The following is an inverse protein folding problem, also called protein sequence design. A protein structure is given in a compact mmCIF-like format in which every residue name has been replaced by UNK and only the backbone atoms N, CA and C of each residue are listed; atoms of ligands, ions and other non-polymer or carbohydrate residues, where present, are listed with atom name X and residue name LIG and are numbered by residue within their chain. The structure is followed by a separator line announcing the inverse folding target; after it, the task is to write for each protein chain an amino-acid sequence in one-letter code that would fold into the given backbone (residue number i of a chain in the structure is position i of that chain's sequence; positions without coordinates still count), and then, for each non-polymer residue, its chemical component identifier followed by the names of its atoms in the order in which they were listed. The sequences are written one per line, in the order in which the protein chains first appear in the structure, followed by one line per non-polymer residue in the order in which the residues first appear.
data_IF_904524085071
#
_entry.id   IF_904524085071
#
_cell.length_a   1.000
_cell.length_b   1.000
_cell.length_c   1.000
_cell.angle_alpha   90.00
_cell.angle_beta   90.00
_cell.angle_gamma   90.00
#
_symmetry.space_group_name_H-M   'P 1'
#
loop_
_entity.id
_entity.type
_entity.pdbx_description
1 polymer ?
#
# COMPACT_ATOMS: atom_id res chain seq x y z
N UNK A 1 -26.93 -2.55 -13.69
CA UNK A 1 -27.66 -2.00 -15.03
C UNK A 1 -28.91 -1.76 -15.24
N UNK A 2 -29.69 -2.39 -14.24
CA UNK A 2 -31.01 -1.83 -14.06
C UNK A 2 -31.08 -1.22 -13.16
N UNK A 3 -30.53 -0.33 -12.62
CA UNK A 3 -30.48 0.81 -11.64
C UNK A 3 -30.44 0.61 -10.19
N UNK A 4 -30.77 -0.81 -9.74
CA UNK A 4 -31.02 -0.72 -8.38
C UNK A 4 -29.51 -0.34 -7.62
N UNK A 5 -28.63 -0.79 -8.11
CA UNK A 5 -27.46 -0.51 -7.66
C UNK A 5 -26.59 0.61 -7.75
N UNK A 6 -25.96 1.77 -7.54
CA UNK A 6 -25.50 2.85 -7.96
C UNK A 6 -23.82 2.57 -7.63
N UNK A 7 -23.55 2.29 -6.33
CA UNK A 7 -22.28 2.33 -5.82
C UNK A 7 -21.33 0.76 -5.61
N UNK A 8 -20.80 0.29 -6.31
CA UNK A 8 -20.40 -1.20 -6.44
C UNK A 8 -19.11 -1.29 -6.63
N UNK A 9 -18.41 -1.58 -5.40
CA UNK A 9 -17.16 -2.14 -5.32
C UNK A 9 -17.06 -3.63 -5.39
N UNK A 10 -15.89 -4.18 -6.07
CA UNK A 10 -15.52 -5.42 -6.32
C UNK A 10 -14.14 -5.65 -5.74
N UNK A 11 -14.30 -6.91 -4.81
CA UNK A 11 -12.76 -7.13 -4.89
C UNK A 11 -12.38 -8.70 -5.10
N UNK A 12 -11.47 -8.96 -6.06
CA UNK A 12 -10.91 -10.00 -6.12
C UNK A 12 -9.41 -10.48 -6.84
N UNK A 13 -9.12 -11.76 -6.47
CA UNK A 13 -7.80 -11.66 -6.45
C UNK A 13 -7.42 -11.55 -7.75
N UNK A 14 -5.84 -11.45 -7.51
CA UNK A 14 -4.66 -11.53 -9.22
C UNK A 14 -5.69 -12.61 -10.09
N UNK A 15 -5.08 -12.74 -11.43
CA UNK A 15 -5.88 -13.68 -11.95
C UNK A 15 -7.26 -14.00 -12.34
N UNK A 16 -8.06 -13.54 -11.42
CA UNK A 16 -9.23 -14.42 -11.79
C UNK A 16 -10.10 -13.69 -12.41
N UNK A 17 -9.97 -12.79 -13.88
CA UNK A 17 -10.61 -12.49 -14.50
C UNK A 17 -11.74 -11.23 -14.25
N UNK A 18 -11.31 -10.22 -13.00
CA UNK A 18 -12.02 -9.53 -12.87
C UNK A 18 -12.20 -8.26 -13.59
N UNK A 19 -11.00 -7.68 -14.59
CA UNK A 19 -10.91 -6.81 -15.64
C UNK A 19 -11.67 -6.80 -16.55
N UNK A 20 -11.48 -8.57 -17.03
CA UNK A 20 -12.37 -8.96 -18.24
C UNK A 20 -14.23 -8.67 -18.34
N UNK A 21 -14.12 -9.23 -17.20
CA UNK A 21 -15.93 -8.72 -16.47
C UNK A 21 -15.83 -7.16 -16.79
N UNK A 22 -15.24 -6.50 -16.06
CA UNK A 22 -15.74 -4.88 -15.54
C UNK A 22 -15.28 -4.41 -16.38
N UNK A 23 -13.97 -4.36 -16.84
CA UNK A 23 -13.33 -3.39 -17.92
C UNK A 23 -13.66 -3.95 -19.46
N UNK A 24 -13.93 -4.99 -19.96
CA UNK A 24 -13.89 -5.50 -21.13
C UNK A 24 -15.69 -5.77 -21.67
N UNK A 25 -15.98 -6.76 -20.76
CA UNK A 25 -17.75 -7.03 -21.02
C UNK A 25 -18.78 -6.02 -20.56
N UNK A 26 -18.69 -5.68 -19.53
CA UNK A 26 -19.58 -5.22 -18.97
C UNK A 26 -20.18 -3.57 -19.85
N UNK A 27 -18.57 -2.36 -20.12
CA UNK A 27 -18.85 -1.51 -20.78
C UNK A 27 -19.74 -1.89 -21.99
N UNK A 28 -19.23 -2.92 -22.69
CA UNK A 28 -19.57 -2.97 -24.51
C UNK A 28 -21.31 -3.46 -24.05
N UNK A 29 -21.47 -4.81 -22.91
CA UNK A 29 -22.81 -4.75 -22.84
C UNK A 29 -24.03 -3.52 -22.21
N UNK A 30 -23.33 -3.00 -21.32
CA UNK A 30 -24.42 -1.24 -20.99
C UNK A 30 -24.53 -0.98 -22.08
N UNK A 31 -23.54 -0.44 -23.17
CA UNK A 31 -23.59 0.38 -24.32
C UNK A 31 -24.90 -0.14 -25.38
N UNK A 32 -24.75 -1.41 -24.91
CA UNK A 32 -25.54 -2.09 -26.27
C UNK A 32 -26.79 -1.98 -25.24
N UNK A 33 -27.07 -2.03 -23.96
CA UNK A 33 -28.39 -2.05 -23.72
C UNK A 33 -29.15 -0.36 -23.85
N UNK A 34 -27.66 0.63 -23.71
CA UNK A 34 -28.35 1.73 -23.72
C UNK A 34 -27.25 2.96 -24.39
N UNK A 35 -27.33 3.07 -25.70
CA UNK A 35 -26.25 3.06 -26.63
C UNK A 35 -26.09 4.72 -26.80
N UNK A 36 -27.17 5.50 -25.64
CA UNK A 36 -26.38 6.74 -25.56
C UNK A 36 -25.72 6.98 -24.24
N UNK A 37 -25.05 6.20 -23.55
CA UNK A 37 -24.61 6.21 -22.31
C UNK A 37 -23.18 6.27 -22.56
N UNK A 38 -22.71 7.48 -21.50
CA UNK A 38 -21.49 7.92 -21.02
C UNK A 38 -20.60 7.39 -20.23
N UNK A 39 -19.25 6.64 -20.90
CA UNK A 39 -18.46 5.99 -19.39
C UNK A 39 -17.37 6.36 -20.12
N UNK A 40 -16.89 6.59 -18.40
CA UNK A 40 -15.53 7.17 -18.21
C UNK A 40 -14.64 5.37 -17.55
N UNK A 41 -13.93 5.19 -18.19
CA UNK A 41 -13.09 4.03 -17.66
C UNK A 41 -11.66 4.35 -16.88
N UNK A 42 -11.64 4.17 -15.72
CA UNK A 42 -9.64 4.44 -15.26
C UNK A 42 -8.74 2.92 -14.85
N UNK A 43 -8.29 2.86 -15.09
CA UNK A 43 -7.18 1.83 -15.12
C UNK A 43 -5.63 2.65 -14.24
N UNK A 44 -4.91 1.88 -13.50
CA UNK A 44 -3.95 2.66 -12.50
C UNK A 44 -3.15 2.98 -14.04
N UNK A 45 -2.80 3.28 -15.26
CA UNK A 45 -1.93 3.27 -16.20
C UNK A 45 -3.27 3.68 -17.27
N UNK A 46 -2.69 4.85 -18.01
CA UNK A 46 -3.78 5.13 -19.43
C UNK A 46 -3.64 4.20 -20.59
N UNK A 47 -2.53 3.92 -20.78
CA UNK A 47 -2.56 2.26 -21.80
C UNK A 47 -2.86 1.47 -21.66
N UNK A 48 -3.23 0.80 -19.88
CA UNK A 48 -3.99 -0.56 -19.79
C UNK A 48 -5.88 0.10 -19.96
N UNK A 49 -6.02 1.28 -19.72
CA UNK A 49 -7.68 1.82 -19.96
C UNK A 49 -7.96 1.80 -21.57
N UNK A 50 -6.83 2.43 -22.22
CA UNK A 50 -6.95 2.49 -23.82
C UNK A 50 -6.70 0.82 -24.33
N UNK A 51 -6.25 0.07 -23.66
CA UNK A 51 -6.26 -1.62 -23.90
C UNK A 51 -7.72 -2.12 -23.98
N UNK A 52 -8.42 -1.41 -22.95
CA UNK A 52 -9.73 -2.11 -22.51
C UNK A 52 -10.79 -1.39 -23.71
N UNK A 53 -10.67 -0.30 -23.61
CA UNK A 53 -11.54 0.80 -24.70
C UNK A 53 -11.15 -0.23 -26.20
N UNK A 54 -9.94 -0.21 -26.71
CA UNK A 54 -9.90 -1.04 -28.03
C UNK A 54 -10.47 -2.30 -28.04
N UNK A 55 -10.14 -3.38 -26.69
CA UNK A 55 -11.04 -4.46 -26.31
C UNK A 55 -12.96 -4.62 -26.43
N UNK A 56 -13.05 -3.74 -25.45
CA UNK A 56 -14.93 -3.33 -25.54
C UNK A 56 -15.19 -3.21 -27.12
N UNK A 57 -14.29 -2.25 -28.03
CA UNK A 57 -14.84 -1.78 -29.45
C UNK A 57 -14.55 -2.68 -30.14
N UNK A 58 -14.20 -3.75 -29.91
CA UNK A 58 -13.75 -4.79 -31.35
C UNK A 58 -14.75 -5.62 -30.84
N UNK A 59 -15.17 -6.07 -29.57
CA UNK A 59 -16.38 -6.91 -29.46
C UNK A 59 -17.73 -6.43 -29.89
N UNK A 60 -17.92 -4.84 -29.80
CA UNK A 60 -19.16 -4.23 -30.35
C UNK A 60 -19.13 -4.51 -31.98
N UNK A 61 -17.84 -4.37 -32.40
CA UNK A 61 -17.44 -4.68 -34.25
C UNK A 61 -17.63 -6.12 -34.40
N UNK A 62 -17.94 -6.95 -33.52
CA UNK A 62 -18.04 -8.55 -33.98
C UNK A 62 -19.36 -8.50 -34.14
N UNK A 63 -19.34 -9.54 -35.61
CA UNK A 63 -20.60 -10.05 -36.01
C UNK A 63 -21.85 -10.33 -34.34
N UNK A 64 -21.24 -11.22 -33.99
CA UNK A 64 -22.28 -11.66 -32.16
C UNK A 64 -22.81 -10.71 -31.71
N UNK A 65 -21.81 -9.39 -31.30
CA UNK A 65 -22.71 -8.70 -30.68
C UNK A 65 -23.60 -7.88 -31.51
N UNK A 66 -23.15 -7.69 -32.95
CA UNK A 66 -24.43 -7.35 -33.97
C UNK A 66 -25.88 -8.09 -33.87
N UNK A 67 -25.81 -9.20 -33.93
CA UNK A 67 -26.60 -10.04 -33.63
C UNK A 67 -28.08 -9.66 -32.25
N UNK A 68 -27.11 -9.38 -31.08
CA UNK A 68 -28.01 -9.39 -30.13
C UNK A 68 -28.02 -7.91 -29.96
N UNK A 69 -27.14 -6.46 -30.53
CA UNK A 69 -27.15 -5.54 -30.03
C UNK A 69 -27.52 -4.66 -31.34
N UNK A 70 -28.55 -3.38 -31.60
CA UNK A 70 -28.79 -2.56 -32.22
C UNK A 70 -27.58 -1.32 -32.86
N UNK A 71 -26.96 -1.16 -31.43
CA UNK A 71 -25.93 -0.09 -31.01
C UNK A 71 -24.64 -0.48 -32.30
N UNK A 72 -24.34 0.95 -32.50
CA UNK A 72 -23.24 0.60 -33.40
C UNK A 72 -22.13 1.82 -33.49
N UNK A 73 -21.30 2.05 -33.62
CA UNK A 73 -19.93 2.65 -33.70
C UNK A 73 -20.15 3.85 -34.35
N UNK A 74 -19.92 5.21 -34.72
CA UNK A 74 -19.92 6.22 -34.89
C UNK A 74 -18.30 6.43 -36.09
N UNK A 75 -18.43 6.55 -37.42
CA UNK A 75 -17.25 6.12 -38.08
C UNK A 75 -16.17 7.49 -37.59
N UNK A 76 -16.33 8.34 -37.70
CA UNK A 76 -15.43 9.17 -37.32
C UNK A 76 -15.15 9.52 -35.96
N UNK A 77 -15.17 8.53 -34.78
CA UNK A 77 -14.84 8.52 -33.44
C UNK A 77 -14.61 7.29 -33.26
N UNK A 78 -13.65 6.53 -33.44
CA UNK A 78 -13.51 5.35 -33.38
C UNK A 78 -11.71 5.20 -32.94
N UNK A 79 -10.97 6.17 -31.82
CA UNK A 79 -9.68 6.53 -31.38
C UNK A 79 -9.66 4.82 -29.95
N UNK A 80 -8.61 4.54 -29.81
CA UNK A 80 -8.82 3.28 -29.06
C UNK A 80 -9.24 3.89 -28.05
N UNK A 81 -8.79 4.70 -26.90
CA UNK A 81 -8.96 5.08 -26.13
C UNK A 81 -10.70 6.06 -25.79
N UNK A 82 -11.09 6.42 -27.32
CA UNK A 82 -12.25 7.68 -27.26
C UNK A 82 -12.79 7.07 -28.18
N UNK A 83 -13.67 6.19 -28.11
CA UNK A 83 -15.07 6.27 -28.88
C UNK A 83 -16.64 6.79 -28.98
N UNK A 84 -17.52 6.74 -29.71
CA UNK A 84 -18.87 7.10 -30.00
C UNK A 84 -19.61 6.54 -30.57
N UNK A 85 -20.92 6.25 -30.14
CA UNK A 85 -22.09 5.31 -30.77
C UNK A 85 -22.62 6.09 -31.42
N UNK A 86 -23.36 5.95 -32.68
CA UNK A 86 -24.41 6.87 -33.39
C UNK A 86 -25.37 7.29 -32.73
N UNK A 87 -25.83 7.13 -31.48
CA UNK A 87 -26.66 7.44 -30.75
C UNK A 87 -26.29 8.82 -30.11
N UNK A 88 -25.03 8.86 -29.56
CA UNK A 88 -24.36 9.59 -29.05
C UNK A 88 -23.79 9.74 -27.58
N UNK A 89 -23.73 8.11 -27.43
CA UNK A 89 -23.12 7.76 -26.15
C UNK A 89 -21.29 7.82 -26.25
N UNK A 90 -20.77 7.77 -25.31
CA UNK A 90 -19.05 8.21 -25.06
C UNK A 90 -18.57 7.22 -24.69
N UNK A 91 -17.57 6.61 -25.11
CA UNK A 91 -16.54 5.84 -24.15
C UNK A 91 -14.78 6.63 -24.24
N UNK A 92 -14.26 6.63 -22.56
CA UNK A 92 -13.57 7.77 -22.63
C UNK A 92 -12.70 6.86 -21.86
N UNK A 93 -11.38 6.29 -22.08
CA UNK A 93 -10.32 5.94 -21.43
C UNK A 93 -9.13 6.87 -20.74
N UNK A 94 -8.75 6.53 -19.01
CA UNK A 94 -8.21 7.22 -18.31
C UNK A 94 -7.53 6.88 -17.59
N UNK A 95 -6.21 7.45 -17.20
CA UNK A 95 -4.87 6.32 -16.46
C UNK A 95 -5.27 7.37 -14.64
N UNK A 96 -5.13 6.45 -13.60
CA UNK A 96 -5.24 7.44 -12.37
C UNK A 96 -3.96 8.68 -12.27
N UNK A 97 -4.75 9.34 -11.88
CA UNK A 97 -3.66 10.97 -11.96
C UNK A 97 -4.19 11.88 -12.88
N UNK A 98 -4.31 11.11 -14.19
CA UNK A 98 -5.23 11.85 -15.76
C UNK A 98 -5.96 12.91 -15.36
N UNK A 99 -5.91 13.98 -15.82
CA UNK A 99 -7.15 15.17 -15.82
C UNK A 99 -8.08 14.35 -16.73
N UNK A 100 -9.56 14.40 -16.03
CA UNK A 100 -10.68 14.12 -16.72
C UNK A 100 -11.54 15.36 -16.73
N UNK A 101 -11.13 16.24 -17.60
CA UNK A 101 -11.88 17.62 -17.89
C UNK A 101 -13.03 17.68 -18.78
N UNK A 102 -14.10 18.53 -18.57
CA UNK A 102 -15.12 18.64 -19.75
C UNK A 102 -15.61 17.49 -20.20
N UNK A 103 -15.81 16.50 -19.05
CA UNK A 103 -16.83 15.51 -20.02
C UNK A 103 -18.18 14.64 -18.54
N UNK A 104 -18.95 14.57 -18.89
CA UNK A 104 -19.47 13.72 -18.00
C UNK A 104 -19.64 12.28 -17.96
N UNK A 105 -19.98 11.38 -16.70
CA UNK A 105 -20.12 10.39 -17.37
C UNK A 105 -21.59 9.09 -16.38
N UNK A 106 -22.15 8.52 -17.26
CA UNK A 106 -23.55 7.80 -16.18
C UNK A 106 -22.85 6.90 -16.29
N UNK A 107 -21.70 6.00 -16.09
CA UNK A 107 -21.06 5.25 -15.72
C UNK A 107 -19.42 5.26 -15.58
N UNK A 108 -19.13 5.67 -14.71
CA UNK A 108 -17.60 5.19 -14.07
C UNK A 108 -17.08 3.89 -13.53
N UNK A 109 -16.14 3.74 -14.48
CA UNK A 109 -15.38 2.17 -14.20
C UNK A 109 -13.86 2.67 -13.63
N UNK A 110 -13.69 2.03 -12.67
CA UNK A 110 -12.11 2.15 -12.12
C UNK A 110 -11.99 0.69 -11.74
N UNK A 111 -10.42 0.57 -12.32
CA UNK A 111 -10.22 -1.03 -11.97
C UNK A 111 -8.68 -1.26 -11.96
N UNK A 112 -7.99 -1.75 -11.07
CA UNK A 112 -7.07 -1.43 -10.43
C UNK A 112 -6.44 -0.68 -10.25
N UNK A 113 -6.65 0.52 -9.09
CA UNK A 113 -6.03 1.88 -9.21
C UNK A 113 -4.76 1.74 -8.54
N UNK A 114 -4.56 0.97 -7.95
CA UNK A 114 -3.21 0.97 -7.24
C UNK A 114 -1.99 -0.29 -7.75
N UNK A 115 -1.29 0.38 -8.21
CA UNK A 115 0.15 -0.72 -8.22
C UNK A 115 0.24 -1.31 -6.97
N UNK A 116 1.69 -2.55 -6.96
CA UNK A 116 2.34 -2.94 -5.33
C UNK A 116 2.91 -1.87 -4.93
N UNK A 117 3.86 -1.23 -5.55
CA UNK A 117 4.64 0.25 -5.10
C UNK A 117 3.40 0.99 -4.42
N UNK A 118 2.54 1.67 -4.80
CA UNK A 118 2.12 2.50 -4.28
C UNK A 118 0.94 1.92 -2.68
N UNK A 119 1.08 0.43 -3.10
CA UNK A 119 0.41 -0.29 -1.61
C UNK A 119 1.62 -0.02 -0.25
N UNK A 120 2.76 0.30 -0.83
CA UNK A 120 3.62 0.46 0.20
C UNK A 120 3.86 1.52 0.37
N UNK A 121 3.10 2.84 0.07
CA UNK A 121 3.45 4.28 -0.08
C UNK A 121 2.05 5.09 0.72
N UNK A 122 2.09 5.39 1.68
CA UNK A 122 1.46 5.95 1.91
C UNK A 122 0.70 7.14 1.20
N UNK A 123 1.57 7.60 0.53
CA UNK A 123 1.15 9.14 0.23
C UNK A 123 0.63 9.04 -1.47
N UNK A 124 1.25 7.24 -1.34
CA UNK A 124 0.60 7.29 -3.33
C UNK A 124 -1.09 6.62 -3.23
N UNK A 125 -1.54 6.05 -2.00
CA UNK A 125 -2.90 5.70 -1.33
C UNK A 125 -3.51 7.03 -1.39
N UNK A 126 -2.70 8.31 -0.87
CA UNK A 126 -3.03 9.59 -0.47
C UNK A 126 -3.70 10.02 -2.00
N UNK A 127 -2.74 9.80 -2.28
CA UNK A 127 -2.75 10.82 -3.83
C UNK A 127 -4.16 10.12 -4.59
N UNK A 128 -4.34 8.65 -4.80
CA UNK A 128 -5.67 8.20 -5.64
C UNK A 128 -6.76 8.24 -4.60
N UNK A 129 -6.86 9.04 -3.97
CA UNK A 129 -7.84 8.98 -2.97
C UNK A 129 -8.46 10.32 -3.78
N UNK A 130 -7.29 11.11 -3.14
CA UNK A 130 -7.73 12.97 -3.73
C UNK A 130 -7.99 12.77 -5.20
N UNK A 131 -7.47 12.06 -5.93
CA UNK A 131 -7.35 12.02 -7.49
C UNK A 131 -9.16 11.51 -7.61
N UNK A 132 -9.64 10.84 -7.66
CA UNK A 132 -10.58 10.09 -6.98
C UNK A 132 -11.76 10.92 -6.74
N UNK A 133 -11.80 11.93 -5.55
CA UNK A 133 -12.49 12.66 -4.89
C UNK A 133 -12.54 14.11 -5.83
N UNK A 134 -11.36 14.58 -5.85
CA UNK A 134 -11.51 15.92 -7.17
C UNK A 134 -11.49 15.45 -8.39
N UNK A 135 -11.74 14.74 -8.47
CA UNK A 135 -11.71 14.13 -10.29
C UNK A 135 -12.94 13.58 -11.13
N UNK A 136 -12.78 12.13 -11.22
CA UNK A 136 -13.96 11.06 -10.95
C UNK A 136 -14.96 11.12 -10.82
N UNK A 137 -15.03 11.22 -9.54
CA UNK A 137 -16.35 11.46 -8.92
C UNK A 137 -16.92 12.51 -9.01
N UNK A 138 -16.86 13.90 -9.31
CA UNK A 138 -17.11 14.83 -9.87
C UNK A 138 -17.51 14.88 -11.20
N UNK A 139 -17.60 13.93 -11.73
CA UNK A 139 -17.70 13.55 -13.40
C UNK A 139 -18.91 12.93 -13.50
N UNK A 140 -19.61 12.31 -12.52
CA UNK A 140 -20.80 11.90 -12.27
C UNK A 140 -21.88 12.65 -12.69
N UNK A 141 -22.84 12.56 -13.74
CA UNK A 141 -24.35 13.03 -13.53
C UNK A 141 -24.63 12.34 -12.80
N UNK A 142 -25.97 12.96 -12.38
CA UNK A 142 -27.23 12.68 -11.58
C UNK A 142 -27.72 11.17 -12.26
N UNK A 143 -27.81 10.42 -11.05
CA UNK A 143 -28.18 9.23 -11.40
C UNK A 143 -27.50 8.35 -11.77
N UNK A 144 -26.14 8.47 -12.29
CA UNK A 144 -24.73 8.39 -12.67
C UNK A 144 -24.19 6.65 -11.64
N UNK A 145 -23.91 5.45 -12.20
CA UNK A 145 -22.83 4.65 -11.30
C UNK A 145 -21.72 4.35 -11.42
N UNK A 146 -21.21 3.87 -9.96
CA UNK A 146 -19.77 3.83 -9.98
C UNK A 146 -19.25 2.58 -9.55
N UNK A 147 -18.71 1.95 -10.67
CA UNK A 147 -18.02 0.40 -10.36
C UNK A 147 -16.82 0.50 -10.18
N UNK A 148 -16.18 -0.12 -8.92
CA UNK A 148 -14.53 0.37 -8.96
C UNK A 148 -14.27 -1.80 -8.73
N UNK A 149 -13.42 -1.97 -9.42
CA UNK A 149 -13.19 -3.50 -9.33
C UNK A 149 -11.67 -3.48 -8.53
N UNK A 150 -11.10 -4.11 -7.98
CA UNK A 150 -9.81 -4.17 -7.53
C UNK A 150 -9.14 -5.60 -6.85
N UNK A 151 -8.20 -5.67 -7.13
CA UNK A 151 -7.53 -6.59 -5.93
C UNK A 151 -7.34 -5.50 -4.65
N UNK A 152 -7.64 -6.04 -3.65
CA UNK A 152 -7.32 -5.41 -2.10
C UNK A 152 -5.86 -5.42 -2.12
N UNK A 153 -5.13 -4.35 -1.07
CA UNK A 153 -3.67 -4.39 -1.28
C UNK A 153 -3.36 -4.05 0.55
N UNK A 154 -4.19 -3.10 0.80
CA UNK A 154 -4.13 -2.22 2.19
C UNK A 154 -5.32 -1.50 2.65
N UNK A 155 -5.59 -1.67 3.72
CA UNK A 155 -6.45 -1.08 4.63
C UNK A 155 -7.04 0.32 3.76
N UNK A 156 -5.88 1.30 3.64
CA UNK A 156 -6.28 2.55 3.37
C UNK A 156 -5.96 2.35 1.62
N UNK A 157 -6.13 1.25 0.72
CA UNK A 157 -6.66 1.84 -0.53
C UNK A 157 -7.59 2.05 -0.79
N UNK A 158 -8.07 2.40 -2.46
CA UNK A 158 -8.99 3.35 -2.13
C UNK A 158 -10.09 2.63 -2.12
N UNK A 159 -10.35 1.03 -2.18
CA UNK A 159 -11.75 0.56 -1.75
C UNK A 159 -11.97 0.85 -0.23
N UNK A 160 -11.22 0.39 0.51
CA UNK A 160 -10.81 1.19 1.74
C UNK A 160 -11.41 1.83 2.82
N UNK A 161 -10.83 2.80 2.06
CA UNK A 161 -11.35 4.81 2.61
C UNK A 161 -12.56 4.87 1.93
N UNK A 162 -12.99 4.47 0.59
CA UNK A 162 -14.73 4.79 0.30
C UNK A 162 -15.63 3.53 1.31
N UNK A 163 -15.10 2.09 1.69
CA UNK A 163 -15.97 1.87 2.89
C UNK A 163 -15.59 2.04 3.84
N UNK A 164 -14.33 2.95 4.63
CA UNK A 164 -14.28 4.01 5.96
C UNK A 164 -15.33 5.25 6.27
N UNK A 165 -15.40 5.52 4.31
CA UNK A 165 -16.29 6.97 4.44
C UNK A 165 -17.70 6.68 4.77
N UNK A 166 -18.03 5.66 4.40
CA UNK A 166 -19.95 5.50 4.30
C UNK A 166 -19.90 5.26 5.75
N UNK A 167 -18.92 5.10 6.77
CA UNK A 167 -19.89 5.64 8.26
C UNK A 167 -20.65 6.47 8.19
N UNK A 168 -20.16 7.83 7.36
CA UNK A 168 -20.97 8.69 7.25
C UNK A 168 -22.36 8.65 6.49
N UNK A 169 -23.52 8.80 7.29
CA UNK A 169 -24.41 8.27 6.76
C UNK A 169 -25.09 9.33 5.15
N UNK A 170 -24.50 10.09 4.76
CA UNK A 170 -24.63 11.28 4.17
C UNK A 170 -23.90 10.74 2.62
N UNK A 171 -22.87 9.99 3.02
CA UNK A 171 -21.65 9.85 2.20
C UNK A 171 -22.14 8.78 0.85
N UNK A 172 -21.83 8.50 -0.19
CA UNK A 172 -21.73 7.13 -0.93
C UNK A 172 -21.52 5.81 -0.23
N UNK A 173 -22.96 5.40 -0.73
CA UNK A 173 -23.46 4.06 0.20
C UNK A 173 -22.71 3.32 -0.83
N UNK A 174 -22.24 2.22 -0.70
CA UNK A 174 -21.33 1.15 -1.42
C UNK A 174 -21.74 -0.44 -1.05
N UNK A 175 -22.35 -0.84 -1.84
CA UNK A 175 -22.55 -2.33 -2.11
C UNK A 175 -21.17 -3.08 -2.18
N UNK A 176 -20.66 -3.69 -1.12
CA UNK A 176 -19.08 -4.31 -1.10
C UNK A 176 -19.21 -6.04 -1.94
N UNK A 177 -18.72 -6.75 -2.51
CA UNK A 177 -18.58 -7.54 -3.03
C UNK A 177 -17.10 -8.22 -2.97
N UNK A 178 -16.88 -9.39 -2.49
CA UNK A 178 -15.77 -9.79 -1.83
C UNK A 178 -15.98 -11.37 -2.66
N UNK A 179 -14.60 -11.52 -3.70
CA UNK A 179 -14.56 -12.55 -3.76
C UNK A 179 -12.99 -13.04 -3.34
N UNK A 180 -13.28 -13.54 -1.85
CA UNK A 180 -11.68 -14.51 -2.19
C UNK A 180 -10.89 -15.73 -3.19
N UNK A 181 -9.98 -15.88 -3.01
CA UNK A 181 -9.47 -17.15 -3.91
C UNK A 181 -9.66 -18.25 -3.13
N UNK A 182 -9.75 -18.57 -2.37
CA UNK A 182 -10.88 -19.69 -1.10
C UNK A 182 -11.87 -19.16 -0.47
N UNK A 183 -13.24 -19.35 -0.93
CA UNK A 183 -14.29 -19.21 -0.07
C UNK A 183 -14.30 -20.34 0.79
N UNK A 184 -14.98 -19.33 1.83
CA UNK A 184 -15.76 -19.53 3.60
C UNK A 184 -15.84 -21.35 3.02
N UNK A 185 -15.94 -21.86 2.28
CA UNK A 185 -16.34 -23.26 2.17
C UNK A 185 -14.98 -24.37 2.15
N UNK A 186 -13.78 -23.92 1.97
CA UNK A 186 -12.80 -23.92 1.92
C UNK A 186 -12.23 -24.58 0.49
N UNK A 187 -13.62 -24.32 -0.70
CA UNK A 187 -13.29 -24.29 -2.02
C UNK A 187 -12.02 -23.22 -2.90
N UNK A 188 -12.08 -23.37 -4.01
CA UNK A 188 -11.36 -22.27 -4.59
C UNK A 188 -12.33 -21.65 -5.21
N UNK A 189 -12.39 -20.37 -5.27
CA UNK A 189 -13.20 -19.32 -6.06
C UNK A 189 -13.78 -20.01 -8.10
N UNK A 190 -12.11 -20.53 -8.20
CA UNK A 190 -12.65 -20.82 -9.53
C UNK A 190 -11.50 -22.41 -9.77
N UNK A 191 -12.32 -23.44 -9.30
CA UNK A 191 -11.36 -24.76 -9.25
C UNK A 191 -10.65 -24.98 -10.48
N UNK A 192 -11.56 -24.98 -11.50
CA UNK A 192 -11.42 -24.90 -13.00
C UNK A 192 -10.02 -25.11 -13.56
N UNK A 193 -9.63 -23.57 -12.75
CA UNK A 193 -8.28 -22.93 -13.20
C UNK A 193 -7.46 -22.07 -11.95
N UNK A 194 -7.66 -22.08 -11.00
CA UNK A 194 -6.80 -22.43 -9.58
C UNK A 194 -7.23 -23.48 -8.73
N UNK A 195 -6.58 -24.90 -9.16
CA UNK A 195 -7.07 -25.75 -7.99
C UNK A 195 -6.25 -24.96 -6.35
N UNK A 196 -6.91 -26.17 -5.61
CA UNK A 196 -6.43 -25.28 -4.33
C UNK A 196 -4.85 -25.71 -4.03
N UNK A 197 -4.17 -26.58 -4.58
CA UNK A 197 -2.75 -27.28 -4.40
C UNK A 197 -1.95 -25.93 -4.94
N UNK A 198 -2.22 -25.12 -6.28
CA UNK A 198 -1.45 -24.05 -6.92
C UNK A 198 -1.96 -22.92 -6.04
N UNK A 199 -3.01 -23.02 -5.33
CA UNK A 199 -2.75 -21.87 -4.14
C UNK A 199 -2.38 -21.93 -3.28
N UNK A 200 -2.46 -23.21 -2.32
CA UNK A 200 -1.36 -23.21 -1.26
C UNK A 200 0.46 -22.94 -1.61
N UNK A 201 0.58 -23.63 -3.38
CA UNK A 201 1.87 -22.93 -3.64
C UNK A 201 2.42 -21.64 -3.53
N UNK A 202 0.95 -20.92 -3.81
CA UNK A 202 1.09 -19.20 -4.24
C UNK A 202 1.14 -18.86 -2.68
N UNK A 203 0.85 -19.40 -1.83
CA UNK A 203 0.50 -18.51 -0.61
C UNK A 203 1.90 -19.10 0.74
N UNK A 204 2.04 -20.15 0.15
CA UNK A 204 3.51 -20.26 0.33
C UNK A 204 4.83 -19.86 0.06
N UNK A 205 4.54 -19.04 -1.12
CA UNK A 205 5.60 -18.25 -1.81
C UNK A 205 5.73 -16.95 -1.21
N UNK A 206 4.37 -16.15 -0.99
CA UNK A 206 4.34 -15.01 -0.93
C UNK A 206 4.21 -14.61 1.28
N UNK A 207 4.33 -13.45 1.80
CA UNK A 207 4.20 -13.20 2.90
C UNK A 207 2.78 -13.41 2.86
N UNK A 208 2.37 -13.81 3.98
CA UNK A 208 0.94 -14.14 4.98
C UNK A 208 0.20 -12.77 4.96
N UNK A 209 0.56 -11.64 4.56
CA UNK A 209 -0.07 -10.19 4.58
C UNK A 209 0.02 -9.81 3.76
N UNK A 210 0.54 -10.69 2.29
CA UNK A 210 0.23 -10.42 0.86
C UNK A 210 -1.00 -11.10 0.45
N UNK A 211 -0.63 -12.31 0.87
CA UNK A 211 -1.75 -13.02 0.93
C UNK A 211 -3.06 -12.74 1.59
N UNK A 212 -3.34 -12.41 2.17
CA UNK A 212 -4.73 -12.16 3.31
C UNK A 212 -5.20 -11.23 2.48
N UNK A 213 -4.49 -10.14 2.12
CA UNK A 213 -4.79 -8.90 1.23
C UNK A 213 -5.27 -9.19 0.12
N UNK A 214 -4.57 -9.79 -0.91
CA UNK A 214 -4.41 -9.88 -2.36
C UNK A 214 -5.47 -10.92 -2.97
N UNK A 215 -5.44 -12.44 -2.00
CA UNK A 215 -5.68 -13.54 -2.46
C UNK A 215 -6.86 -13.94 -1.39
N UNK A 216 -7.05 -13.01 -0.42
CA UNK A 216 -8.63 -13.30 0.76
C UNK A 216 -9.33 -11.88 0.65
N UNK A 217 -8.91 -11.11 0.28
CA UNK A 217 -9.41 -9.66 0.01
C UNK A 217 -9.46 -8.88 1.85
N UNK A 218 -8.90 -9.27 2.36
CA UNK A 218 -8.64 -8.71 3.65
C UNK A 218 -7.43 -8.12 4.02
N UNK A 219 -7.04 -7.22 3.81
CA UNK A 219 -6.17 -6.34 4.20
C UNK A 219 -6.34 -5.92 5.60
N UNK A 220 -4.98 -5.87 6.58
CA UNK A 220 -5.37 -5.84 8.37
C UNK A 220 -4.10 -4.52 8.38
N UNK A 221 -4.31 -3.75 9.36
CA UNK A 221 -3.78 -2.74 9.48
C UNK A 221 -1.69 -3.24 9.79
N UNK A 222 -2.37 -4.50 10.57
CA UNK A 222 -0.72 -4.76 11.27
C UNK A 222 -0.01 -5.88 10.07
N UNK A 223 -0.76 -5.56 9.53
CA UNK A 223 0.17 -6.63 8.25
C UNK A 223 0.70 -5.80 7.12
N UNK A 224 1.10 -4.82 7.24
CA UNK A 224 1.13 -3.99 6.62
C UNK A 224 2.72 -2.88 7.29
N UNK A 225 2.69 -3.21 8.75
CA UNK A 225 2.95 -2.37 9.27
C UNK A 225 5.19 -3.52 9.37
N UNK A 226 5.73 -2.32 8.69
CA UNK A 226 7.44 -3.01 8.96
C UNK A 226 7.97 -3.56 10.43
N UNK A 227 7.27 -3.07 11.62
CA UNK A 227 7.84 -3.22 12.99
C UNK A 227 6.27 -4.02 13.37
N UNK A 228 6.26 -5.51 13.47
CA UNK A 228 5.21 -5.86 14.75
C UNK A 228 5.22 -5.83 16.11
N UNK A 229 3.87 -5.09 16.76
CA UNK A 229 3.61 -5.10 17.78
C UNK A 229 4.43 -6.65 18.54
N UNK A 230 4.26 -7.39 18.17
CA UNK A 230 4.43 -9.19 18.95
C UNK A 230 5.85 -9.11 18.90
N UNK A 231 6.81 -8.04 17.89
CA UNK A 231 8.01 -8.28 17.88
C UNK A 231 8.63 -7.74 19.55
N UNK A 232 8.34 -7.05 20.01
CA UNK A 232 8.74 -5.93 21.21
C UNK A 232 8.70 -7.46 22.00
N UNK A 233 9.99 -7.11 23.09
CA UNK A 233 10.43 -8.17 24.14
C UNK A 233 9.86 -6.86 24.94
N UNK A 234 9.72 -7.63 26.69
CA UNK A 234 8.85 -6.54 27.63
C UNK A 234 9.54 -7.33 28.83
N UNK A 235 10.17 -6.36 29.27
CA UNK A 235 10.27 -6.44 30.69
C UNK A 235 9.00 -5.52 32.25
N UNK A 236 9.32 -6.47 32.92
CA UNK A 236 8.14 -6.53 34.08
C UNK A 236 8.69 -5.26 35.70
N UNK A 237 9.91 -5.36 35.59
CA UNK A 237 10.64 -4.33 36.78
C UNK A 237 10.49 -3.15 36.27
N UNK A 238 10.36 -2.28 37.52
CA UNK A 238 10.47 -1.10 38.37
C UNK A 238 11.66 -0.52 37.84
N UNK A 239 13.29 -1.29 37.99
CA UNK A 239 14.04 -0.68 37.48
C UNK A 239 14.41 -1.24 36.03
N UNK A 240 15.05 0.17 36.07
CA UNK A 240 15.86 -0.16 34.51
C UNK A 240 17.05 -1.28 34.59
N UNK A 241 17.01 -2.11 33.40
CA UNK A 241 18.46 -3.22 33.50
C UNK A 241 19.74 -2.05 33.54
N UNK A 242 20.88 -2.51 33.92
CA UNK A 242 22.24 -1.95 33.96
C UNK A 242 22.31 -1.29 32.43
N UNK A 243 22.38 -0.43 32.08
CA UNK A 243 22.94 -0.04 30.58
C UNK A 243 23.95 0.11 30.57
N UNK A 244 24.71 -0.30 29.48
CA UNK A 244 26.23 0.00 28.96
C UNK A 244 26.87 1.44 28.28
N UNK A 245 25.58 1.46 27.28
CA UNK A 245 25.53 2.52 26.80
C UNK A 245 24.03 3.21 26.37
N UNK A 246 24.01 4.49 26.42
CA UNK A 246 22.75 5.11 26.26
C UNK A 246 22.88 6.33 25.55
N UNK A 247 21.81 6.46 24.33
CA UNK A 247 21.12 7.10 23.62
C UNK A 247 20.15 7.75 22.94
N UNK A 248 20.27 8.86 23.48
CA UNK A 248 19.04 9.93 23.13
C UNK A 248 19.19 10.12 21.26
N UNK A 249 17.58 9.97 20.86
CA UNK A 249 17.67 10.72 19.36
C UNK A 249 16.53 11.33 19.23
N UNK A 250 16.82 12.55 18.67
CA UNK A 250 16.06 13.63 18.22
C UNK A 250 15.75 13.76 17.22
N UNK A 251 13.71 13.85 16.82
CA UNK A 251 13.58 14.50 15.38
C UNK A 251 13.02 15.47 16.19
N UNK A 252 13.65 16.89 15.43
CA UNK A 252 12.61 18.18 15.78
C UNK A 252 12.52 18.72 14.59
N UNK A 253 10.66 19.13 14.18
CA UNK A 253 10.48 20.38 13.49
C UNK A 253 11.61 21.43 13.82
N UNK A 254 11.82 22.09 11.77
CA UNK A 254 12.23 22.73 11.88
C UNK A 254 11.61 23.86 11.88
N UNK A 255 10.46 24.27 11.21
CA UNK A 255 9.65 25.25 10.82
C UNK A 255 8.45 25.32 11.47
N UNK A 256 8.32 27.12 11.93
CA UNK A 256 7.19 27.65 12.49
C UNK A 256 5.88 28.09 11.60
N UNK A 257 4.58 26.62 11.03
CA UNK A 257 3.93 26.70 10.15
C UNK A 257 2.95 25.97 11.47
N UNK A 258 1.86 25.68 11.01
CA UNK A 258 0.75 25.30 12.06
C UNK A 258 0.35 23.78 11.29
N UNK A 259 1.19 23.62 10.68
CA UNK A 259 0.92 22.05 10.09
C UNK A 259 2.39 21.56 10.18
N UNK A 260 3.61 22.41 11.27
CA UNK A 260 4.39 21.50 11.77
C UNK A 260 4.50 20.36 12.04
N UNK A 261 5.36 19.17 11.88
CA UNK A 261 5.17 18.18 12.58
C UNK A 261 5.64 17.97 13.72
N UNK A 262 5.49 17.31 14.79
CA UNK A 262 5.73 17.12 16.26
C UNK A 262 7.42 16.80 16.41
N UNK A 263 8.14 17.62 17.30
CA UNK A 263 9.33 16.62 17.87
C UNK A 263 8.85 15.62 18.74
N UNK A 264 10.06 14.59 18.48
CA UNK A 264 10.05 13.21 19.70
C UNK A 264 11.59 13.40 19.54
N UNK A 265 11.34 13.24 20.93
CA UNK A 265 12.39 12.02 21.53
C UNK A 265 12.44 10.96 22.17
N UNK A 266 13.87 10.32 21.61
CA UNK A 266 13.88 8.46 22.28
C UNK A 266 14.65 8.15 23.39
N UNK A 267 14.70 7.72 24.10
CA UNK A 267 15.66 7.32 24.67
C UNK A 267 16.25 5.55 24.73
N UNK A 268 17.12 5.32 24.38
CA UNK A 268 17.32 3.74 24.53
C UNK A 268 19.07 3.30 24.68
N UNK A 269 18.78 2.24 25.44
CA UNK A 269 20.31 1.97 26.37
C UNK A 269 20.73 0.15 25.77
N UNK A 270 21.82 0.12 25.25
CA UNK A 270 22.12 -1.42 25.79
C UNK A 270 22.78 -2.16 26.99
N UNK A 271 22.02 -3.27 26.60
CA UNK A 271 21.94 -4.06 28.34
C UNK A 271 23.47 -4.79 28.01
N UNK A 272 23.61 -5.32 28.84
CA UNK A 272 24.70 -5.95 28.80
C UNK A 272 24.63 -7.24 27.71
N UNK A 273 24.43 -7.39 27.23
CA UNK A 273 24.34 -9.14 26.60
C UNK A 273 25.89 -9.44 26.02
N UNK A 274 26.21 -9.56 26.25
CA UNK A 274 27.77 -10.21 25.89
C UNK A 274 28.18 -9.06 25.04
N UNK A 275 29.01 -9.15 24.99
CA UNK A 275 30.55 -9.49 24.65
C UNK A 275 30.29 -7.76 23.34
N UNK A 276 30.10 -6.62 23.18
CA UNK A 276 30.60 -5.73 22.79
C UNK A 276 32.00 -5.13 23.47
N UNK A 277 32.84 -5.32 22.28
CA UNK A 277 34.02 -4.27 22.54
C UNK A 277 33.69 -3.20 21.82
N UNK A 278 33.97 -1.87 22.80
CA UNK A 278 33.04 -1.23 22.53
C UNK A 278 34.79 -0.15 22.23
N UNK A 279 34.61 0.45 21.28
CA UNK A 279 35.54 1.68 21.21
C UNK A 279 34.77 2.85 21.48
N UNK A 280 35.42 4.18 21.88
CA UNK A 280 35.27 4.88 22.93
C UNK A 280 34.43 6.03 22.68
N UNK A 281 32.78 5.48 22.14
CA UNK A 281 31.93 7.02 22.45
C UNK A 281 32.47 7.72 23.36
N UNK A 282 32.69 7.06 24.66
CA UNK A 282 33.17 7.65 26.24
C UNK A 282 34.38 8.91 25.95
N UNK A 283 35.00 9.20 25.18
CA UNK A 283 36.13 9.74 24.93
C UNK A 283 35.41 10.80 24.55
N UNK A 284 34.38 11.18 23.06
CA UNK A 284 33.43 12.19 23.02
C UNK A 284 32.99 12.79 23.70
N UNK A 285 31.93 12.13 24.37
CA UNK A 285 31.31 12.28 25.71
C UNK A 285 31.51 13.14 26.72
N UNK A 286 32.94 12.72 27.29
CA UNK A 286 33.97 13.75 27.94
C UNK A 286 34.19 15.17 27.81
N UNK A 287 34.34 15.30 26.92
CA UNK A 287 35.14 16.88 26.19
C UNK A 287 34.04 17.96 25.75
N UNK A 288 32.90 17.25 25.46
CA UNK A 288 31.90 18.29 25.16
C UNK A 288 30.76 18.62 25.85
N UNK A 289 30.68 17.84 27.06
CA UNK A 289 29.27 17.61 28.02
C UNK A 289 27.78 16.77 27.61
N UNK A 290 27.57 17.21 26.53
CA UNK A 290 26.52 16.39 25.91
C UNK A 290 27.21 16.60 23.99
N UNK A 291 27.44 15.57 23.43
CA UNK A 291 27.68 15.22 21.78
C UNK A 291 26.28 15.75 20.59
N UNK A 292 26.80 16.60 20.30
CA UNK A 292 25.15 16.70 19.19
C UNK A 292 26.15 15.92 17.71
N UNK A 293 25.48 14.83 17.43
CA UNK A 293 25.87 14.37 15.91
C UNK A 293 24.13 14.76 15.36
N UNK A 294 24.86 15.34 14.15
CA UNK A 294 23.96 15.57 12.95
C UNK A 294 23.94 14.32 12.22
N UNK A 295 22.62 14.01 12.36
CA UNK A 295 22.50 13.02 10.98
C UNK A 295 21.59 13.22 9.97
N UNK A 296 22.02 13.03 9.11
CA UNK A 296 21.46 14.10 7.18
C UNK A 296 21.12 12.89 6.64
N UNK A 297 19.99 12.40 6.53
CA UNK A 297 19.57 11.02 5.30
C UNK A 297 20.03 11.64 4.29
N UNK A 298 20.89 10.70 3.71
CA UNK A 298 21.75 10.17 2.54
C UNK A 298 20.41 10.28 0.96
N UNK A 299 20.93 10.32 0.11
CA UNK A 299 19.68 9.89 -1.23
C UNK A 299 19.77 8.65 -1.03
N UNK A 300 18.58 7.79 -1.18
CA UNK A 300 18.20 6.58 -1.23
C UNK A 300 18.02 5.65 0.04
N UNK A 301 17.97 6.31 1.25
CA UNK A 301 18.28 6.42 2.44
C UNK A 301 16.71 6.68 3.17
N UNK A 302 15.36 6.63 2.52
CA UNK A 302 14.62 6.89 2.79
C UNK A 302 14.04 6.12 4.44
N UNK A 303 12.66 7.08 4.88
CA UNK A 303 12.46 6.38 6.19
C UNK A 303 12.05 4.27 5.94
N UNK A 304 11.65 4.24 5.00
CA UNK A 304 11.13 3.31 4.24
C UNK A 304 12.48 2.05 4.50
N UNK A 305 13.66 2.53 4.25
CA UNK A 305 14.70 2.03 4.30
C UNK A 305 15.45 1.99 5.15
N UNK A 306 14.84 3.19 5.91
CA UNK A 306 15.53 3.00 7.84
C UNK A 306 14.84 2.15 8.78
N UNK A 307 13.82 1.43 8.69
CA UNK A 307 13.00 1.08 8.90
C UNK A 307 13.36 -0.31 8.88
N UNK A 308 12.96 -0.74 6.90
CA UNK A 308 13.71 -2.16 7.02
C UNK A 308 15.35 -2.54 7.69
N UNK A 309 15.93 -1.59 7.67
CA UNK A 309 17.72 -2.18 7.77
C UNK A 309 17.26 -2.34 9.38
N UNK A 310 15.82 -2.03 10.35
CA UNK A 310 16.14 -2.30 11.62
C UNK A 310 15.22 -2.99 12.25
N UNK A 311 14.47 -3.47 11.03
CA UNK A 311 12.80 -4.53 11.16
C UNK A 311 13.13 -6.12 11.64
N UNK A 312 14.80 -6.91 11.25
CA UNK A 312 15.35 -7.75 11.80
C UNK A 312 15.65 -7.95 13.26
N UNK A 313 16.07 -6.67 13.61
CA UNK A 313 16.02 -6.97 15.46
C UNK A 313 15.30 -7.08 16.20
N UNK A 314 14.44 -6.48 15.26
CA UNK A 314 12.43 -6.51 16.06
C UNK A 314 12.22 -8.22 16.32
N UNK A 315 12.23 -8.20 15.12
CA UNK A 315 12.08 -9.82 14.59
C UNK A 315 12.56 -10.37 15.76
N UNK A 316 14.06 -10.24 15.67
CA UNK A 316 14.76 -11.53 16.62
C UNK A 316 14.56 -11.35 17.97
N UNK A 317 13.50 -10.60 18.35
CA UNK A 317 13.60 -10.36 19.60
C UNK A 317 14.59 -9.78 20.62
N UNK A 318 15.49 -8.74 19.66
CA UNK A 318 16.48 -7.91 20.52
C UNK A 318 16.22 -6.47 21.23
N UNK A 319 14.75 -6.23 21.01
CA UNK A 319 14.48 -4.67 21.30
C UNK A 319 13.59 -5.25 22.43
N UNK A 320 13.58 -4.63 23.22
CA UNK A 320 13.06 -4.69 24.76
C UNK A 320 12.26 -3.47 25.22
N UNK A 321 11.00 -2.94 25.72
CA UNK A 321 10.20 -1.94 26.07
C UNK A 321 9.75 -2.73 27.18
N UNK A 322 9.74 -1.09 28.37
CA UNK A 322 8.87 -1.53 29.79
C UNK A 322 7.23 -1.51 29.27
N UNK A 323 6.96 -2.90 29.99
CA UNK A 323 5.54 -3.36 29.87
C UNK A 323 4.54 -2.64 29.80
N UNK A 324 4.38 -2.09 30.53
CA UNK A 324 3.16 -0.68 31.34
C UNK A 324 3.36 0.78 31.41
N UNK A 325 4.39 1.15 30.18
CA UNK A 325 4.73 2.38 30.54
C UNK A 325 4.04 3.26 29.39
N UNK A 326 3.18 4.25 29.69
CA UNK A 326 2.52 4.93 28.24
C UNK A 326 3.28 5.55 27.19
N UNK A 327 4.64 5.86 27.25
CA UNK A 327 5.45 5.90 26.33
C UNK A 327 5.85 5.14 25.63
N UNK A 328 6.40 3.92 25.93
CA UNK A 328 6.82 3.12 25.16
C UNK A 328 5.33 2.37 24.87
N UNK A 329 4.79 2.62 25.35
CA UNK A 329 3.14 1.73 24.42
C UNK A 329 2.85 3.16 23.34
N UNK A 330 3.38 4.32 23.28
CA UNK A 330 3.38 5.51 21.88
C UNK A 330 4.58 5.04 20.91
N UNK A 331 5.57 4.81 21.52
CA UNK A 331 6.41 4.36 20.06
C UNK A 331 6.21 2.90 20.02
N UNK A 332 5.83 2.02 20.35
CA UNK A 332 5.24 0.64 20.18
C UNK A 332 4.07 0.99 18.80
N UNK A 333 3.26 1.55 19.26
CA UNK A 333 1.73 2.01 18.63
C UNK A 333 2.04 2.64 17.44
N UNK A 334 3.06 3.42 17.32
CA UNK A 334 3.29 4.18 15.76
C UNK A 334 4.54 3.10 15.42
N UNK A 335 5.55 2.85 15.98
CA UNK A 335 6.33 1.72 14.66
C UNK A 335 4.80 0.89 13.90
N UNK A 336 3.92 0.18 15.11
CA UNK A 336 3.09 -0.39 14.72
C UNK A 336 2.30 -0.03 13.20
N UNK A 337 1.87 1.09 13.57
CA UNK A 337 1.41 2.04 12.56
C UNK A 337 1.70 2.32 11.22
N UNK A 338 3.36 2.17 11.26
CA UNK A 338 3.96 2.39 10.09
C UNK A 338 3.99 1.83 9.16
N UNK A 339 4.03 1.86 7.92
CA UNK A 339 4.26 3.55 7.14
C UNK A 339 2.53 4.03 7.19
N UNK A 340 2.08 3.55 7.80
CA UNK A 340 0.36 4.11 7.31
C UNK A 340 -0.03 5.37 8.55
N UNK A 341 0.41 4.90 9.32
CA UNK A 341 0.18 5.87 10.58
C UNK A 341 -0.08 7.55 10.32
N UNK A 342 -0.38 8.09 11.30
CA UNK A 342 -1.01 9.61 11.04
C UNK A 342 0.46 10.75 11.07
N UNK A 343 1.04 9.86 11.94
CA UNK A 343 2.49 10.62 12.87
C UNK A 343 3.79 9.27 12.41
N UNK A 344 5.04 10.00 12.45
CA UNK A 344 6.24 8.80 12.41
C UNK A 344 7.31 9.84 13.24
N UNK A 345 7.44 10.39 13.67
CA UNK A 345 8.41 11.36 14.20
C UNK A 345 9.11 10.35 15.28
N UNK A 346 8.60 9.24 15.69
CA UNK A 346 8.95 8.26 16.58
C UNK A 346 9.67 7.39 16.29
N UNK A 347 9.20 6.74 15.21
CA UNK A 347 9.79 5.82 14.19
C UNK A 347 11.12 6.36 13.57
N UNK A 348 10.77 7.41 13.55
CA UNK A 348 12.29 8.17 13.12
C UNK A 348 13.73 8.08 13.69
N UNK A 349 12.72 8.72 15.15
CA UNK A 349 13.82 8.65 16.33
C UNK A 349 14.22 7.66 17.02
N UNK A 350 13.67 6.49 16.44
CA UNK A 350 13.60 5.26 17.02
C UNK A 350 14.92 4.52 15.69
N UNK A 351 14.78 4.67 14.91
CA UNK A 351 15.24 4.28 13.53
C UNK A 351 16.91 4.87 13.96
N UNK A 352 17.09 5.72 13.94
CA UNK A 352 18.22 6.87 14.14
C UNK A 352 18.98 5.59 15.38
N UNK A 353 17.96 5.60 16.30
CA UNK A 353 18.99 4.92 17.90
C UNK A 353 19.61 4.25 17.23
N UNK A 354 18.43 3.16 17.20
CA UNK A 354 18.96 1.50 16.25
C UNK A 354 20.18 1.41 15.64
N UNK A 355 19.73 1.97 14.22
CA UNK A 355 21.26 1.96 13.32
C UNK A 355 22.66 2.36 14.34
N UNK A 356 22.21 3.83 14.84
CA UNK A 356 23.28 4.26 15.67
C UNK A 356 24.00 2.97 16.45
N UNK A 357 23.46 2.18 16.89
CA UNK A 357 23.72 1.26 18.07
C UNK A 357 24.61 0.19 16.55
N UNK A 358 23.74 -0.42 15.50
CA UNK A 358 24.21 -1.24 14.65
C UNK A 358 25.54 -0.98 14.09
N UNK A 359 25.56 0.32 13.41
CA UNK A 359 27.00 0.89 12.96
C UNK A 359 28.17 0.94 13.88
N UNK A 360 27.52 1.05 15.30
CA UNK A 360 28.55 1.37 17.12
C UNK A 360 29.21 0.15 17.03
N UNK A 361 28.66 -1.38 16.40
CA UNK A 361 28.91 -2.58 17.14
C UNK A 361 28.62 -3.08 18.32
N UNK A 362 27.47 -2.52 18.52
CA UNK A 362 26.61 -2.42 19.99
C UNK A 362 25.52 -3.55 20.19
N UNK A 363 25.17 -3.70 18.64
CA UNK A 363 24.24 -4.49 18.06
C UNK A 363 24.55 -5.46 16.71
N UNK A 364 24.58 -6.98 17.05
CA UNK A 364 25.25 -7.27 15.37
C UNK A 364 24.10 -8.39 14.71
N UNK A 365 23.76 -8.62 13.57
CA UNK A 365 22.86 -9.16 13.27
C UNK A 365 23.34 -10.74 12.21
N UNK A 366 23.04 -11.80 12.58
CA UNK A 366 24.17 -12.60 11.34
C UNK A 366 23.82 -12.05 9.89
N UNK A 367 23.34 -11.44 9.39
CA UNK A 367 22.84 -10.97 8.24
C UNK A 367 24.52 -9.50 8.31
N UNK A 368 24.72 -8.98 8.98
CA UNK A 368 25.99 -7.99 9.06
C UNK A 368 26.87 -8.17 8.33
N UNK A 369 27.43 -10.11 8.57
CA UNK A 369 28.84 -10.31 8.29
C UNK A 369 28.59 -11.07 6.71
N UNK A 370 27.29 -11.08 6.20
CA UNK A 370 27.10 -11.60 5.01
C UNK A 370 28.04 -10.92 3.88
N UNK A 371 28.78 -9.84 3.59
CA UNK A 371 29.25 -9.16 3.17
C UNK A 371 30.86 -8.69 3.44
N UNK A 372 31.40 -9.37 4.27
CA UNK A 372 32.50 -9.18 4.49
C UNK A 372 33.60 -10.57 3.40
N UNK A 373 34.44 -9.76 2.55
CA UNK A 373 35.31 -10.54 1.95
C UNK A 373 35.76 -11.38 2.21
N UNK A 374 36.09 -12.57 1.85
CA UNK A 374 37.10 -13.34 2.67
C UNK A 374 38.04 -13.26 2.95
N UNK A 375 38.84 -13.25 3.76
CA UNK A 375 40.42 -12.70 3.80
C UNK A 375 41.36 -13.30 2.92
N UNK A 376 41.77 -12.31 1.98
CA UNK A 376 42.57 -13.17 1.43
C UNK A 376 43.85 -13.91 1.73
N UNK A 377 44.17 -15.30 1.42
CA UNK A 377 45.07 -15.68 1.58
C UNK A 377 46.06 -15.20 1.50
N UNK A 378 47.26 -14.48 2.02
CA UNK A 378 48.30 -14.17 1.89
C UNK A 378 49.50 -15.25 0.96
N UNK A 379 49.35 -15.03 0.28
CA UNK A 379 50.53 -16.04 -0.75
C UNK A 379 51.98 -15.60 -0.59
N UNK A 380 52.53 -16.39 0.35
CA UNK A 380 54.26 -16.19 0.90
C UNK A 380 54.41 -17.19 -0.69
N UNK A 381 55.31 -15.99 -0.90
CA UNK A 381 56.21 -16.38 -1.80
C UNK A 381 57.98 -16.94 -0.78
N UNK A 382 58.00 -17.66 -1.02
CA UNK A 382 60.10 -17.93 -0.60
C UNK A 382 60.94 -17.92 -1.78
#
# INVERSE_FOLDING_TARGET
AEGKTKRVIINMAPRHTKSEFASYLLPAWMVGRNPKLKIIQSTNTTELSVRFGRKAKALMDSPEYKEVFQTRLKEDSQAAGKWETQQGGEYYAAGVGSAITGRGADLLIIDDPHTEQDAMNAQALDRTYEWYTSGPRQRLQPGGTIVIVMTRWNEKDLAGRLISAQKEPKADQWEVIEFPAIMPSGKPLWPEYWNIKDLEGVKASIPLSKWNAQYMQNPTAEEGSLIKREWWQHWEKEELPALQHVIQSYDTAFMKKSSADFSAITTWGVXXXXKASGLPLTYELRKMGIPVINFSPSKGNDKHTRVNAVSPLFESGRIWAPKEMEFAQEVIEECAAFPFGDHDDLVDSMTQAVMRFRQGGFLEHPEDYKDEPLPQKQRTYY
#
